data_IF_878074631413
#
_entry.id   IF_878074631413
#
_cell.length_a   1.000
_cell.length_b   1.000
_cell.length_c   1.000
_cell.angle_alpha   90.00
_cell.angle_beta   90.00
_cell.angle_gamma   90.00
#
_symmetry.space_group_name_H-M   'P 1'
#
loop_
_entity.id
_entity.type
_entity.pdbx_description
1 polymer ?
#
# COMPACT_ATOMS: atom_id res chain seq x y z
N UNK A 1 8.28 -19.79 0.57
CA UNK A 1 8.18 -20.86 1.37
C UNK A 1 8.67 -21.37 2.18
N UNK A 2 10.30 -21.35 2.29
CA UNK A 2 11.23 -20.86 3.53
C UNK A 2 10.39 -19.79 4.47
N UNK A 3 9.95 -19.04 3.83
CA UNK A 3 10.01 -17.70 4.82
C UNK A 3 8.67 -17.94 5.68
N UNK A 4 7.85 -17.83 5.26
CA UNK A 4 6.55 -18.28 5.91
C UNK A 4 6.77 -19.73 7.27
N UNK A 5 7.27 -20.51 7.25
CA UNK A 5 8.46 -20.91 8.19
C UNK A 5 8.78 -20.42 9.12
N UNK A 6 9.50 -19.41 8.55
CA UNK A 6 10.79 -18.62 9.60
C UNK A 6 9.48 -18.06 10.75
N UNK A 7 8.51 -16.81 9.78
CA UNK A 7 7.88 -15.86 11.10
C UNK A 7 6.97 -16.68 11.48
N UNK A 8 5.71 -17.88 11.39
CA UNK A 8 5.17 -18.61 12.10
C UNK A 8 6.04 -19.31 13.70
N UNK A 9 7.48 -19.96 12.98
CA UNK A 9 8.45 -20.06 14.34
C UNK A 9 8.77 -19.21 14.95
N UNK A 10 8.80 -17.75 14.66
CA UNK A 10 9.56 -16.68 15.24
C UNK A 10 8.40 -16.16 16.32
N UNK A 11 7.07 -16.43 15.67
CA UNK A 11 5.87 -15.41 16.15
C UNK A 11 5.71 -16.63 17.84
N UNK A 12 5.45 -17.72 17.36
CA UNK A 12 5.39 -18.66 17.91
C UNK A 12 5.97 -18.86 19.31
N UNK A 13 7.93 -18.90 19.06
CA UNK A 13 8.36 -18.44 20.50
C UNK A 13 8.10 -17.23 21.20
N UNK A 14 8.19 -16.19 20.36
CA UNK A 14 7.57 -15.28 20.82
C UNK A 14 6.62 -14.81 21.85
N UNK A 15 5.55 -15.47 21.22
CA UNK A 15 4.49 -15.96 21.87
C UNK A 15 4.96 -16.96 23.19
N UNK A 16 5.31 -17.95 23.02
CA UNK A 16 6.16 -18.83 24.11
C UNK A 16 6.40 -17.72 24.97
N UNK A 17 7.50 -17.24 24.72
CA UNK A 17 8.42 -16.40 25.78
C UNK A 17 7.66 -15.68 26.52
N UNK A 18 6.12 -15.29 26.25
CA UNK A 18 5.24 -14.18 26.97
C UNK A 18 4.46 -15.34 27.90
N UNK A 19 4.49 -16.52 28.11
CA UNK A 19 3.12 -17.05 28.29
C UNK A 19 3.67 -17.61 29.90
N UNK A 20 3.40 -17.68 30.65
CA UNK A 20 3.97 -18.58 32.19
C UNK A 20 4.34 -19.95 32.42
N UNK A 21 3.52 -20.60 30.82
CA UNK A 21 3.50 -21.88 31.12
C UNK A 21 3.98 -22.71 29.55
N UNK A 22 5.26 -23.69 29.54
CA UNK A 22 5.86 -23.73 27.99
C UNK A 22 4.67 -25.07 27.24
N UNK A 23 3.60 -25.45 27.66
CA UNK A 23 3.15 -26.36 27.02
C UNK A 23 1.52 -26.18 26.39
N UNK A 24 1.41 -24.71 26.47
CA UNK A 24 0.08 -23.84 26.26
C UNK A 24 0.28 -23.38 24.90
N UNK A 25 1.12 -23.90 23.73
CA UNK A 25 1.07 -23.48 22.46
C UNK A 25 1.93 -24.04 21.52
N UNK A 26 1.42 -25.18 20.91
CA UNK A 26 2.21 -25.90 19.72
C UNK A 26 1.64 -25.88 18.19
N UNK A 27 2.60 -26.08 17.65
CA UNK A 27 2.36 -25.97 15.88
C UNK A 27 1.78 -27.39 15.67
N UNK A 28 0.53 -27.32 15.27
CA UNK A 28 0.19 -28.43 14.87
C UNK A 28 0.27 -29.49 13.31
N UNK A 29 0.40 -28.23 12.19
CA UNK A 29 0.79 -28.66 11.38
C UNK A 29 0.71 -27.39 10.71
N UNK A 30 2.33 -27.77 9.66
CA UNK A 30 3.01 -26.68 8.58
C UNK A 30 2.33 -27.16 7.38
N UNK A 31 1.22 -27.65 6.48
CA UNK A 31 0.84 -28.40 5.76
C UNK A 31 1.01 -27.77 4.21
N UNK A 32 1.47 -28.16 3.37
CA UNK A 32 1.53 -27.29 2.40
C UNK A 32 0.35 -27.56 1.35
N UNK A 33 -1.04 -27.96 1.82
CA UNK A 33 -2.09 -28.38 0.66
C UNK A 33 -2.74 -27.14 0.44
N UNK A 34 -1.80 -26.69 -0.69
CA UNK A 34 -2.52 -24.89 -1.20
C UNK A 34 -4.44 -25.45 -1.58
N UNK A 35 -5.04 -26.67 -1.62
CA UNK A 35 -6.47 -26.52 -2.09
C UNK A 35 -7.02 -26.44 -0.70
N UNK A 36 -6.56 -25.90 1.11
CA UNK A 36 -7.14 -25.95 2.53
C UNK A 36 -7.16 -24.24 2.39
N UNK A 37 -6.74 -23.48 1.78
CA UNK A 37 -6.91 -21.94 1.48
C UNK A 37 -6.24 -21.13 2.96
N UNK A 38 -5.42 -22.39 3.73
CA UNK A 38 -4.57 -21.64 4.88
C UNK A 38 -3.28 -22.33 5.12
N UNK A 39 -2.16 -21.44 5.51
CA UNK A 39 -0.67 -21.09 5.53
C UNK A 39 -0.26 -22.75 6.82
N UNK A 40 -1.19 -22.44 8.02
CA UNK A 40 -0.74 -23.13 9.17
C UNK A 40 -1.68 -23.86 10.20
N UNK A 41 -1.40 -24.50 11.24
CA UNK A 41 -2.42 -24.58 12.44
C UNK A 41 -1.37 -24.98 13.51
N UNK A 42 -2.00 -23.78 14.81
CA UNK A 42 -1.75 -23.56 15.76
C UNK A 42 -2.74 -23.97 16.41
N UNK A 43 -2.42 -24.75 18.01
CA UNK A 43 -3.07 -25.42 19.07
C UNK A 43 -2.60 -24.18 20.09
N UNK A 44 -3.07 -23.83 20.86
CA UNK A 44 -3.63 -22.66 21.74
C UNK A 44 -3.83 -22.81 22.84
N UNK A 45 -4.01 -23.19 23.96
CA UNK A 45 -4.73 -23.74 25.30
C UNK A 45 -5.56 -25.19 24.64
N UNK A 46 -5.24 -25.75 23.82
CA UNK A 46 -6.17 -27.05 23.89
C UNK A 46 -7.00 -26.63 22.35
N UNK A 47 -7.48 -25.77 21.49
CA UNK A 47 -7.97 -24.98 20.68
C UNK A 47 -6.96 -24.91 19.51
N UNK A 48 -7.12 -25.28 18.23
CA UNK A 48 -6.58 -25.27 17.33
C UNK A 48 -7.43 -23.44 16.48
N UNK A 49 -6.02 -22.86 16.45
CA UNK A 49 -6.39 -21.61 15.32
C UNK A 49 -5.47 -21.83 14.04
N UNK A 50 -6.36 -21.50 12.74
CA UNK A 50 -5.99 -21.65 11.41
C UNK A 50 -5.49 -20.87 11.28
N UNK A 51 -4.16 -20.68 10.87
CA UNK A 51 -3.03 -19.18 10.58
C UNK A 51 -3.03 -18.86 9.32
N UNK A 52 -3.07 -17.99 9.06
CA UNK A 52 -2.82 -16.79 7.89
C UNK A 52 -1.86 -16.10 7.85
N UNK A 53 -0.55 -16.86 7.06
CA UNK A 53 0.68 -16.14 7.54
C UNK A 53 1.17 -15.20 6.30
N UNK A 54 1.29 -13.88 6.28
CA UNK A 54 1.66 -12.08 5.86
C UNK A 54 2.84 -11.82 6.39
N UNK A 55 3.65 -11.81 5.17
CA UNK A 55 5.47 -11.35 5.32
C UNK A 55 4.79 -9.38 6.44
N UNK A 56 4.18 -9.24 5.22
CA UNK A 56 4.06 -7.63 5.79
C UNK A 56 2.52 -7.28 5.83
N UNK A 57 1.75 -6.67 6.60
CA UNK A 57 0.47 -6.09 6.21
C UNK A 57 0.11 -4.48 6.50
N UNK A 58 0.23 -4.03 5.39
CA UNK A 58 -0.15 -2.60 5.47
C UNK A 58 -1.67 -2.01 5.03
N UNK A 59 -1.95 -0.83 5.46
CA UNK A 59 -3.43 -0.34 5.06
C UNK A 59 -4.30 -0.69 3.79
N UNK A 60 -3.55 -1.11 2.84
CA UNK A 60 -4.14 -1.87 1.23
C UNK A 60 -4.20 -3.11 1.33
N UNK A 61 -3.54 -3.78 1.61
CA UNK A 61 -3.24 -5.77 2.01
C UNK A 61 -4.16 -5.77 3.31
N UNK A 62 -4.44 -4.88 3.82
CA UNK A 62 -5.15 -6.02 5.03
C UNK A 62 -6.84 -6.03 4.78
N UNK A 63 -7.50 -5.16 3.51
CA UNK A 63 -8.69 -5.30 3.78
C UNK A 63 -9.00 -6.49 2.28
N UNK A 64 -8.10 -6.58 1.82
CA UNK A 64 -8.02 -7.80 0.55
C UNK A 64 -7.53 -9.60 1.36
N UNK A 65 -6.42 -9.12 2.35
CA UNK A 65 -6.24 -10.53 2.92
C UNK A 65 -7.43 -10.67 4.01
N UNK A 66 -8.25 -9.60 4.52
CA UNK A 66 -9.16 -10.14 5.98
C UNK A 66 -10.43 -10.62 5.07
N UNK A 67 -10.57 -10.05 4.06
CA UNK A 67 -11.57 -11.50 2.77
C UNK A 67 -11.18 -12.48 2.59
N UNK A 68 -10.06 -12.77 2.46
CA UNK A 68 -9.57 -13.60 1.68
C UNK A 68 -9.71 -14.54 3.04
N UNK A 69 -9.26 -13.99 4.34
CA UNK A 69 -9.40 -15.09 5.81
C UNK A 69 -10.80 -15.27 5.82
N UNK A 70 -11.90 -14.65 5.62
CA UNK A 70 -13.41 -14.54 5.69
C UNK A 70 -14.09 -15.54 4.91
N UNK A 71 -13.36 -15.54 3.53
CA UNK A 71 -13.94 -16.61 2.22
C UNK A 71 -13.57 -17.96 2.48
N UNK A 72 -12.49 -18.39 3.78
CA UNK A 72 -12.13 -20.01 4.00
C UNK A 72 -12.70 -20.11 5.06
N UNK A 73 -13.42 -19.33 5.79
CA UNK A 73 -13.47 -19.80 7.44
C UNK A 73 -14.78 -20.69 7.46
N UNK A 74 -14.91 -22.18 7.81
CA UNK A 74 -15.78 -22.72 7.79
C UNK A 74 -16.93 -22.24 9.14
N UNK A 75 -15.94 -21.45 10.13
CA UNK A 75 -17.40 -21.16 11.25
C UNK A 75 -17.04 -22.15 12.49
N UNK A 76 -15.85 -23.29 11.86
CA UNK A 76 -15.48 -24.24 13.09
C UNK A 76 -14.28 -24.20 13.62
N UNK A 77 -13.38 -23.08 12.89
CA UNK A 77 -12.13 -22.86 13.41
C UNK A 77 -11.87 -21.67 13.99
N UNK A 78 -11.02 -21.11 14.98
CA UNK A 78 -10.80 -19.64 14.80
C UNK A 78 -9.50 -19.89 13.69
N UNK A 79 -9.84 -18.32 13.34
CA UNK A 79 -8.87 -17.78 12.55
C UNK A 79 -7.67 -16.99 13.37
N UNK A 80 -6.55 -17.07 13.08
CA UNK A 80 -5.26 -16.22 13.68
C UNK A 80 -4.30 -15.76 12.23
N UNK A 81 -3.93 -14.37 12.52
CA UNK A 81 -3.39 -13.51 11.19
C UNK A 81 -2.19 -13.78 11.74
N UNK A 82 -0.79 -14.62 11.22
CA UNK A 82 0.60 -14.35 11.35
C UNK A 82 1.31 -13.77 10.80
N UNK A 83 1.98 -12.66 11.39
CA UNK A 83 3.36 -11.22 10.61
C UNK A 83 4.24 -11.12 11.52
N UNK A 84 5.11 -10.65 10.80
CA UNK A 84 6.31 -10.03 11.10
C UNK A 84 6.57 -9.10 11.56
N UNK A 85 5.49 -8.35 11.70
CA UNK A 85 5.37 -7.18 12.70
C UNK A 85 3.89 -6.13 12.62
N UNK A 86 3.32 -6.12 14.00
CA UNK A 86 1.69 -5.45 14.04
C UNK A 86 2.18 -4.13 14.50
N UNK A 87 2.43 -3.01 13.78
CA UNK A 87 2.23 -1.54 14.87
C UNK A 87 1.41 -1.35 15.21
N UNK A 88 1.14 -0.52 16.62
CA UNK A 88 0.11 -0.18 17.09
C UNK A 88 -1.19 0.54 16.85
N UNK A 89 -0.97 1.12 15.22
CA UNK A 89 -2.20 1.77 14.87
C UNK A 89 -2.79 -0.09 14.11
N UNK A 90 -2.20 -0.78 13.20
CA UNK A 90 -3.07 -1.98 12.61
C UNK A 90 -2.89 -2.87 13.89
N UNK A 91 -2.54 -2.76 15.24
CA UNK A 91 -3.14 -3.53 16.28
C UNK A 91 -4.55 -3.01 16.52
N UNK A 92 -4.98 -1.99 16.48
CA UNK A 92 -5.95 -0.96 17.38
C UNK A 92 -7.13 -1.34 15.71
N UNK A 93 -6.77 -1.38 14.94
CA UNK A 93 -7.54 -1.51 13.43
C UNK A 93 -7.91 -3.05 13.46
N UNK A 94 -7.10 -3.89 13.74
CA UNK A 94 -7.22 -5.59 13.92
C UNK A 94 -8.15 -6.11 14.57
N UNK A 95 -8.13 -4.94 16.27
CA UNK A 95 -8.64 -5.47 17.30
C UNK A 95 -10.03 -4.93 17.43
N UNK A 96 -10.10 -3.51 16.76
CA UNK A 96 -11.90 -3.03 15.97
C UNK A 96 -12.51 -4.16 15.42
N UNK A 97 -11.64 -4.73 14.45
CA UNK A 97 -12.55 -5.48 13.72
C UNK A 97 -12.98 -7.23 14.02
N UNK A 98 -12.19 -6.88 15.16
CA UNK A 98 -12.54 -8.90 16.35
C UNK A 98 -11.19 -9.74 15.32
N UNK A 99 -10.27 -8.98 14.70
CA UNK A 99 -9.38 -10.19 14.06
C UNK A 99 -8.29 -10.36 15.26
N UNK A 100 -8.20 -11.81 15.56
CA UNK A 100 -6.98 -12.28 16.13
C UNK A 100 -5.69 -12.27 15.17
N UNK A 101 -4.41 -11.88 15.62
CA UNK A 101 -3.68 -11.64 15.54
C UNK A 101 -1.78 -12.12 16.59
N UNK A 102 -1.27 -12.27 15.52
CA UNK A 102 -0.05 -12.67 16.28
C UNK A 102 1.54 -12.45 15.43
N UNK A 103 2.05 -11.42 16.05
CA UNK A 103 3.86 -11.03 15.62
C UNK A 103 5.06 -11.62 15.86
N UNK A 104 6.15 -11.21 15.11
CA UNK A 104 7.31 -12.06 15.87
C UNK A 104 8.02 -11.30 16.60
N UNK A 105 7.39 -10.40 17.17
CA UNK A 105 7.98 -10.06 18.33
C UNK A 105 7.21 -9.77 19.36
N UNK A 106 6.22 -10.48 19.50
CA UNK A 106 4.94 -11.28 20.21
C UNK A 106 4.02 -9.81 20.81
N UNK A 107 3.99 -9.45 20.01
CA UNK A 107 2.64 -8.48 20.09
C UNK A 107 1.32 -9.40 19.07
N UNK A 108 0.28 -9.54 20.06
CA UNK A 108 -0.65 -10.28 20.00
C UNK A 108 -2.28 -9.99 20.55
N UNK A 109 -3.50 -10.20 19.95
CA UNK A 109 -4.50 -10.23 20.29
C UNK A 109 -4.94 -11.65 19.64
N UNK A 110 -5.41 -12.57 20.91
CA UNK A 110 -5.89 -13.70 20.81
C UNK A 110 -6.85 -14.18 21.39
N UNK A 111 -8.24 -14.23 21.09
CA UNK A 111 -9.35 -14.22 22.11
C UNK A 111 -10.33 -15.67 21.29
N UNK A 112 -10.46 -16.40 22.27
CA UNK A 112 -11.30 -17.58 21.68
C UNK A 112 -12.80 -17.45 22.47
N UNK A 113 -13.48 -17.66 21.65
CA UNK A 113 -15.00 -17.61 21.93
C UNK A 113 -15.66 -18.91 21.60
N UNK A 114 -16.41 -19.59 22.56
CA UNK A 114 -17.61 -20.56 22.57
C UNK A 114 -18.57 -20.75 22.53
N UNK A 115 -19.53 -20.24 21.76
CA UNK A 115 -21.22 -20.69 22.26
C UNK A 115 -21.58 -19.15 23.24
N UNK A 116 -21.03 -18.04 22.05
CA UNK A 116 -20.77 -16.66 22.86
C UNK A 116 -20.54 -16.33 23.76
N UNK A 117 -19.47 -17.45 25.02
CA UNK A 117 -18.61 -17.24 25.69
C UNK A 117 -17.16 -17.26 25.36
N UNK A 118 -16.74 -16.14 26.12
CA UNK A 118 -15.39 -16.19 26.50
C UNK A 118 -14.58 -17.33 26.57
N UNK A 119 -13.71 -17.94 26.12
CA UNK A 119 -12.72 -19.01 26.74
C UNK A 119 -12.02 -18.35 27.76
N UNK A 120 -11.07 -17.70 26.57
CA UNK A 120 -9.37 -16.91 27.04
C UNK A 120 -9.44 -15.68 26.32
N UNK A 121 -8.54 -14.87 26.34
CA UNK A 121 -7.87 -14.08 25.83
C UNK A 121 -6.42 -13.93 26.29
N UNK A 122 -5.28 -13.69 25.37
CA UNK A 122 -4.29 -13.19 25.88
C UNK A 122 -4.06 -12.22 24.93
N UNK A 123 -3.58 -10.94 25.48
CA UNK A 123 -2.79 -10.09 24.48
C UNK A 123 -1.74 -9.20 25.09
N UNK A 124 -1.16 -8.66 24.12
CA UNK A 124 0.50 -8.03 24.41
C UNK A 124 0.13 -7.55 22.91
N UNK A 125 0.69 -6.01 23.67
CA UNK A 125 1.11 -4.91 23.21
C UNK A 125 2.37 -3.97 23.00
N UNK A 126 2.79 -3.33 22.30
CA UNK A 126 4.31 -2.36 22.15
C UNK A 126 5.31 -2.81 22.48
N UNK A 127 5.78 -4.42 21.98
CA UNK A 127 7.04 -4.75 22.12
C UNK A 127 7.56 -4.27 20.54
N UNK A 128 8.43 -3.57 20.48
CA UNK A 128 9.25 -3.11 19.49
C UNK A 128 9.70 -4.34 18.44
N UNK A 129 9.55 -4.52 17.05
CA UNK A 129 10.38 -5.25 16.22
C UNK A 129 11.72 -5.47 16.82
N UNK A 130 11.98 -7.36 16.90
CA UNK A 130 13.14 -7.70 17.09
C UNK A 130 14.16 -7.38 16.15
N UNK A 131 13.79 -7.55 14.79
CA UNK A 131 14.44 -6.91 13.67
C UNK A 131 14.74 -5.50 13.93
N UNK A 132 15.55 -4.97 13.84
CA UNK A 132 15.72 -3.11 13.67
C UNK A 132 14.48 -2.76 12.36
N UNK A 133 13.96 -2.68 12.92
CA UNK A 133 12.47 -2.05 11.75
C UNK A 133 13.06 -1.69 10.45
N UNK A 134 12.55 -2.56 9.40
CA UNK A 134 12.77 -2.98 8.56
C UNK A 134 13.84 -1.73 7.88
N UNK A 135 15.19 -2.28 7.79
CA UNK A 135 15.81 -0.93 6.61
C UNK A 135 15.35 -0.61 5.95
N UNK A 136 14.67 0.59 5.83
CA UNK A 136 13.57 1.22 5.09
C UNK A 136 14.57 1.45 3.87
N UNK A 137 14.11 0.43 3.01
CA UNK A 137 15.25 0.33 2.53
C UNK A 137 15.36 1.97 1.48
N UNK A 138 16.21 2.59 0.87
CA UNK A 138 16.09 3.87 0.59
C UNK A 138 15.14 3.78 -0.55
N UNK A 139 15.14 2.41 -1.49
CA UNK A 139 13.72 2.51 -2.53
C UNK A 139 12.69 2.69 -2.60
N UNK A 140 12.36 2.70 -0.97
CA UNK A 140 10.74 2.66 -0.82
C UNK A 140 10.58 4.21 0.56
N UNK A 141 11.68 4.85 0.53
CA UNK A 141 11.61 6.18 1.15
C UNK A 141 10.95 7.24 -0.07
N UNK A 142 10.70 8.64 0.45
CA UNK A 142 10.22 9.37 -0.63
C UNK A 142 11.44 9.68 -1.68
N UNK A 143 12.70 10.04 -1.45
CA UNK A 143 13.26 9.91 -2.61
C UNK A 143 13.38 8.62 -3.38
N UNK A 144 13.73 7.43 -3.42
CA UNK A 144 13.14 6.37 -4.15
C UNK A 144 12.46 6.31 -4.31
N UNK A 145 11.21 6.36 -4.02
CA UNK A 145 9.73 6.55 -4.45
C UNK A 145 9.64 7.32 -6.07
N UNK A 146 10.23 8.58 -5.90
CA UNK A 146 10.29 9.42 -6.62
C UNK A 146 11.15 8.90 -8.19
N UNK A 147 12.32 8.20 -7.70
CA UNK A 147 13.20 7.54 -8.76
C UNK A 147 12.58 6.48 -9.42
N UNK A 148 11.75 5.27 -8.42
CA UNK A 148 10.92 4.51 -9.19
C UNK A 148 10.02 4.34 -9.58
N UNK A 149 9.47 5.98 -9.44
CA UNK A 149 7.94 6.28 -10.27
C UNK A 149 9.02 6.50 -11.50
N UNK A 150 10.01 7.30 -11.53
CA UNK A 150 10.33 7.82 -12.92
C UNK A 150 10.88 6.50 -13.72
N UNK A 151 11.40 5.49 -13.19
CA UNK A 151 11.64 3.98 -14.15
C UNK A 151 10.61 3.53 -14.30
N UNK A 152 9.46 3.38 -13.68
CA UNK A 152 8.12 3.23 -14.57
C UNK A 152 7.75 3.29 -15.42
N UNK A 153 7.66 5.21 -15.15
CA UNK A 153 6.94 5.62 -16.61
C UNK A 153 7.56 5.08 -17.53
N UNK A 154 8.69 5.40 -17.87
CA UNK A 154 9.54 4.28 -18.96
C UNK A 154 10.76 3.55 -18.47
N UNK A 155 10.56 2.20 -18.66
CA UNK A 155 11.32 1.05 -18.55
C UNK A 155 12.71 1.66 -19.05
N UNK A 156 12.97 2.24 -20.29
CA UNK A 156 14.27 2.72 -20.94
C UNK A 156 15.33 4.43 -20.00
N UNK A 157 14.50 4.58 -19.26
CA UNK A 157 14.91 5.50 -18.37
C UNK A 157 16.37 5.00 -16.83
N UNK A 158 15.83 3.92 -17.17
CA UNK A 158 16.88 2.87 -16.53
C UNK A 158 18.37 3.07 -16.85
N UNK A 159 18.37 3.09 -17.98
CA UNK A 159 19.93 3.74 -18.97
C UNK A 159 20.08 5.07 -18.93
N UNK A 160 19.18 5.67 -18.06
CA UNK A 160 19.49 7.40 -18.20
C UNK A 160 20.51 7.27 -17.33
N UNK A 161 21.55 8.51 -17.72
CA UNK A 161 22.67 8.84 -16.54
C UNK A 161 22.19 9.51 -15.20
N UNK A 162 22.73 9.15 -14.29
CA UNK A 162 22.21 9.12 -12.76
C UNK A 162 22.07 10.53 -12.54
N UNK A 163 22.58 11.57 -13.24
CA UNK A 163 22.32 13.32 -13.30
C UNK A 163 21.13 13.85 -13.58
N UNK A 164 20.84 12.83 -14.92
CA UNK A 164 19.37 12.88 -15.88
C UNK A 164 18.95 12.50 -14.68
N UNK A 165 18.69 11.31 -14.14
CA UNK A 165 17.65 10.80 -13.31
C UNK A 165 17.83 11.81 -11.90
N UNK A 166 18.71 12.26 -11.39
CA UNK A 166 18.35 13.31 -10.42
C UNK A 166 17.78 14.65 -10.26
N UNK A 167 17.74 14.89 -12.08
CA UNK A 167 17.36 16.47 -12.75
C UNK A 167 15.66 16.10 -12.81
N UNK A 168 15.57 14.82 -13.16
CA UNK A 168 13.89 14.43 -13.43
C UNK A 168 13.23 14.19 -11.96
N UNK A 169 14.22 13.84 -11.12
CA UNK A 169 13.36 13.37 -9.75
C UNK A 169 13.34 14.12 -8.97
N UNK A 170 14.29 15.25 -9.20
CA UNK A 170 14.81 16.36 -8.19
C UNK A 170 15.48 15.34 -6.83
N UNK A 171 16.15 14.77 -6.65
CA UNK A 171 16.74 13.97 -5.23
C UNK A 171 17.93 13.74 -5.32
N UNK A 172 18.67 13.98 -4.72
CA UNK A 172 20.59 13.66 -4.30
C UNK A 172 20.97 12.63 -5.47
N UNK A 173 22.08 13.13 -6.25
CA UNK A 173 22.85 11.74 -6.67
C UNK A 173 22.95 10.53 -6.12
N UNK A 174 23.54 10.61 -4.64
CA UNK A 174 23.98 10.13 -4.05
C UNK A 174 22.17 8.79 -3.68
N UNK A 175 21.30 9.42 -3.78
CA UNK A 175 20.04 8.40 -3.23
C UNK A 175 19.68 7.86 -4.90
N UNK A 176 19.60 8.46 -6.00
CA UNK A 176 19.90 7.62 -7.17
C UNK A 176 20.59 6.52 -7.24
N UNK A 177 21.84 6.67 -7.05
CA UNK A 177 22.79 5.57 -6.60
C UNK A 177 22.20 4.32 -6.07
N UNK A 178 21.71 5.37 -4.55
CA UNK A 178 21.49 3.78 -3.52
C UNK A 178 20.37 3.27 -4.09
N UNK A 179 19.04 3.88 -5.13
CA UNK A 179 18.08 2.99 -5.16
C UNK A 179 18.83 2.26 -6.39
N UNK A 180 18.78 2.53 -7.46
CA UNK A 180 19.74 1.46 -8.77
C UNK A 180 20.42 0.57 -8.00
N UNK A 181 21.41 0.62 -6.97
CA UNK A 181 21.72 -0.48 -6.59
C UNK A 181 20.99 -1.16 -5.82
N UNK A 182 19.88 -0.88 -5.14
CA UNK A 182 19.46 -1.90 -4.28
C UNK A 182 18.01 -2.39 -5.41
N UNK A 183 17.48 -1.96 -6.61
CA UNK A 183 16.93 -2.38 -7.80
C UNK A 183 17.36 -3.22 -8.06
N UNK A 184 19.31 -3.37 -8.44
CA UNK A 184 20.18 -4.13 -8.81
C UNK A 184 20.38 -5.58 -7.97
N UNK A 185 20.13 -5.35 -6.40
CA UNK A 185 20.24 -6.20 -5.33
C UNK A 185 19.01 -7.15 -5.05
N UNK A 186 17.57 -6.36 -5.51
CA UNK A 186 16.24 -7.18 -5.17
C UNK A 186 16.21 -7.83 -6.62
N UNK A 187 17.08 -7.64 -8.05
CA UNK A 187 16.61 -8.42 -9.08
C UNK A 187 15.54 -7.54 -10.30
N UNK A 188 15.24 -6.30 -9.45
CA UNK A 188 14.59 -5.28 -10.13
C UNK A 188 15.54 -4.84 -11.76
N UNK A 189 16.55 -4.80 -11.84
CA UNK A 189 17.83 -4.04 -12.87
C UNK A 189 18.54 -5.10 -12.72
N UNK A 190 18.93 -5.63 -13.91
CA UNK A 190 20.14 -5.86 -14.57
C UNK A 190 20.78 -5.17 -15.48
N UNK A 191 22.27 -5.92 -15.52
CA UNK A 191 23.29 -5.42 -16.09
C UNK A 191 23.28 -5.90 -17.39
N UNK A 192 22.73 -5.67 -18.33
CA UNK A 192 23.13 -6.62 -19.90
C UNK A 192 24.41 -5.97 -20.98
N UNK A 193 24.71 -6.34 -21.84
CA UNK A 193 25.75 -5.88 -22.91
C UNK A 193 25.01 -4.79 -23.17
N UNK A 194 23.92 -4.26 -23.21
CA UNK A 194 23.12 -2.63 -24.16
C UNK A 194 23.18 -1.88 -22.82
N UNK A 195 23.66 -2.38 -22.09
CA UNK A 195 23.16 -1.44 -20.61
C UNK A 195 22.37 -1.96 -19.93
N UNK A 196 21.54 -1.40 -18.86
CA UNK A 196 20.79 -1.80 -17.84
C UNK A 196 19.15 -2.27 -18.11
N UNK A 197 18.39 -2.80 -17.62
CA UNK A 197 16.88 -3.72 -17.97
C UNK A 197 16.43 -3.61 -16.80
N UNK A 198 15.10 -3.35 -16.81
CA UNK A 198 13.97 -3.02 -15.37
C UNK A 198 13.10 -4.24 -15.96
N UNK A 199 13.03 -5.45 -14.85
CA UNK A 199 12.18 -6.83 -15.02
C UNK A 199 11.64 -6.63 -13.68
N UNK A 200 10.75 -7.90 -13.56
CA UNK A 200 9.01 -8.07 -13.19
C UNK A 200 8.75 -6.52 -12.59
N UNK A 201 8.33 -5.36 -13.92
CA UNK A 201 8.05 -4.19 -13.97
C UNK A 201 6.45 -4.45 -12.77
N UNK A 202 5.49 -5.15 -12.84
CA UNK A 202 4.55 -5.27 -12.32
C UNK A 202 4.35 -5.41 -10.66
N UNK A 203 5.52 -6.66 -10.32
CA UNK A 203 5.57 -5.93 -8.74
C UNK A 203 6.20 -5.12 -8.41
N UNK A 204 7.41 -4.45 -9.37
CA UNK A 204 8.07 -3.04 -8.72
C UNK A 204 6.94 -2.33 -8.86
N UNK A 205 6.12 -1.74 -9.72
CA UNK A 205 5.07 -1.33 -9.50
C UNK A 205 3.81 -1.52 -8.58
N UNK A 206 3.36 -2.78 -7.71
CA UNK A 206 2.91 -3.38 -6.65
C UNK A 206 3.55 -2.71 -5.46
N UNK A 207 4.44 -2.91 -5.18
CA UNK A 207 5.59 -2.55 -4.37
C UNK A 207 5.91 -0.61 -3.79
N UNK A 208 5.75 -0.07 -5.08
CA UNK A 208 5.30 1.14 -5.80
C UNK A 208 4.39 1.43 -5.29
N UNK A 209 3.46 1.37 -5.40
CA UNK A 209 2.13 1.57 -4.90
C UNK A 209 1.35 1.95 -3.92
N UNK A 210 1.90 0.17 -3.19
CA UNK A 210 1.92 0.27 -1.28
C UNK A 210 2.52 1.52 -0.75
N UNK A 211 3.75 1.23 -1.12
CA UNK A 211 4.39 2.61 0.13
C UNK A 211 4.03 3.97 -0.44
N UNK A 212 3.93 4.05 -2.01
CA UNK A 212 3.67 5.84 -2.65
C UNK A 212 2.47 6.15 -1.33
N UNK A 213 1.30 5.27 -1.37
CA UNK A 213 0.00 5.58 -0.96
C UNK A 213 0.36 5.78 0.72
N UNK A 214 1.35 4.82 1.11
CA UNK A 214 1.74 4.87 2.56
C UNK A 214 2.63 6.00 3.13
N UNK A 215 3.51 6.52 1.71
CA UNK A 215 5.13 7.14 2.60
C UNK A 215 4.83 8.25 1.67
N UNK A 216 4.78 8.32 0.58
CA UNK A 216 4.86 9.57 0.09
C UNK A 216 3.91 10.55 -0.04
N UNK A 217 2.34 9.99 -0.21
CA UNK A 217 1.30 10.90 -0.89
C UNK A 217 0.73 11.56 0.08
N UNK A 218 0.69 11.01 1.60
CA UNK A 218 0.30 11.65 2.70
C UNK A 218 1.11 12.94 2.49
N UNK A 219 2.47 12.86 2.62
CA UNK A 219 3.30 14.15 2.52
C UNK A 219 3.56 15.17 1.49
N UNK A 220 2.82 14.91 0.38
CA UNK A 220 2.26 15.85 -0.56
C UNK A 220 1.08 16.33 -0.65
N UNK A 221 0.27 16.13 0.53
CA UNK A 221 -0.90 17.06 0.72
C UNK A 221 -0.68 18.20 0.98
N UNK A 222 -1.26 19.22 0.80
CA UNK A 222 -0.78 20.78 0.70
C UNK A 222 -2.22 21.44 1.34
N UNK A 223 -3.37 20.80 1.14
CA UNK A 223 -4.67 21.18 1.76
C UNK A 223 -5.98 20.77 0.82
N UNK A 224 -7.07 20.96 1.68
CA UNK A 224 -8.30 20.51 1.09
C UNK A 224 -9.17 21.87 0.61
N UNK A 225 -10.11 21.64 -0.04
CA UNK A 225 -11.34 22.57 -0.65
C UNK A 225 -12.50 21.55 -1.14
N UNK A 226 -13.44 22.78 -1.45
CA UNK A 226 -14.60 22.03 -1.45
C UNK A 226 -14.99 22.97 -2.58
N UNK A 227 -16.25 22.70 -3.55
CA UNK A 227 -17.32 23.14 -4.88
C UNK A 227 -17.61 24.59 -4.19
N UNK A 228 -17.78 25.65 -4.83
CA UNK A 228 -18.25 26.68 -4.51
C UNK A 228 -19.85 26.80 -4.48
N UNK A 229 -20.14 25.43 -5.18
CA UNK A 229 -21.75 25.00 -6.13
C UNK A 229 -21.51 23.88 -6.15
N UNK A 230 -23.13 23.21 -5.74
CA UNK A 230 -23.30 22.01 -6.06
C UNK A 230 -23.35 21.86 -7.80
N UNK A 231 -23.53 22.71 -8.78
CA UNK A 231 -23.45 23.04 -9.92
C UNK A 231 -21.89 22.76 -11.08
N UNK A 232 -21.23 23.89 -9.40
CA UNK A 232 -19.41 23.35 -9.77
C UNK A 232 -19.27 21.92 -9.86
N UNK A 233 -19.89 21.32 -9.06
CA UNK A 233 -18.94 20.50 -8.03
C UNK A 233 -19.61 19.32 -9.55
N UNK A 234 -21.16 19.04 -9.95
CA UNK A 234 -21.45 18.75 -11.47
C UNK A 234 -21.11 18.48 -12.39
N UNK A 235 -20.36 19.31 -12.63
CA UNK A 235 -19.60 20.26 -14.03
C UNK A 235 -18.17 20.23 -14.15
N UNK A 236 -17.66 19.29 -12.92
CA UNK A 236 -16.05 19.57 -12.70
C UNK A 236 -15.11 19.73 -13.75
N UNK A 237 -15.98 18.88 -14.69
CA UNK A 237 -15.08 18.79 -16.42
C UNK A 237 -15.09 20.02 -16.95
N UNK A 238 -16.05 20.88 -16.49
CA UNK A 238 -15.95 22.37 -17.75
C UNK A 238 -14.58 23.14 -16.63
N UNK A 239 -14.42 23.00 -15.72
CA UNK A 239 -13.34 23.42 -15.12
C UNK A 239 -12.20 23.65 -15.53
N UNK A 240 -11.71 24.42 -15.72
CA UNK A 240 -10.74 24.82 -16.13
C UNK A 240 -9.51 24.69 -15.64
N UNK A 241 -8.52 24.37 -14.94
CA UNK A 241 -7.21 23.77 -14.39
C UNK A 241 -6.37 24.76 -14.88
N UNK A 242 -5.69 25.34 -13.92
CA UNK A 242 -4.68 26.66 -14.37
C UNK A 242 -3.50 25.51 -14.79
N UNK A 243 -2.70 26.13 -15.37
CA UNK A 243 -1.42 25.41 -15.89
C UNK A 243 -0.35 25.09 -14.56
N UNK A 244 -0.32 23.87 -15.43
CA UNK A 244 0.65 22.87 -13.60
C UNK A 244 -0.04 22.67 -13.22
N UNK A 245 -1.26 22.19 -13.19
CA UNK A 245 -2.38 21.24 -12.12
C UNK A 245 -2.66 20.26 -13.08
N UNK A 246 -3.04 18.88 -12.48
CA UNK A 246 -3.73 18.12 -13.47
C UNK A 246 -4.67 17.08 -12.11
N UNK A 247 -5.94 16.66 -12.93
CA UNK A 247 -6.68 15.92 -12.01
C UNK A 247 -5.64 14.44 -11.62
N UNK A 248 -6.07 14.21 -10.68
CA UNK A 248 -5.75 12.44 -10.17
C UNK A 248 -6.58 12.13 -9.41
N UNK A 249 -6.68 10.64 -9.32
CA UNK A 249 -7.69 9.91 -8.77
C UNK A 249 -8.78 9.76 -9.31
N UNK A 250 -9.75 9.72 -8.49
CA UNK A 250 -11.20 9.40 -9.57
C UNK A 250 -11.65 10.20 -10.39
N UNK A 251 -11.21 11.67 -10.28
CA UNK A 251 -11.54 12.45 -11.61
C UNK A 251 -10.98 11.86 -12.55
N UNK A 252 -9.32 11.71 -12.95
CA UNK A 252 -8.49 11.26 -13.98
C UNK A 252 -8.99 9.98 -14.00
N UNK A 253 -9.68 9.08 -13.28
CA UNK A 253 -10.17 7.92 -13.77
C UNK A 253 -11.44 7.92 -14.83
N UNK A 254 -12.08 8.85 -14.71
CA UNK A 254 -13.47 8.96 -15.21
C UNK A 254 -13.14 9.72 -16.34
N UNK A 255 -11.92 10.46 -16.76
CA UNK A 255 -11.57 11.60 -18.05
C UNK A 255 -11.09 10.42 -19.05
N UNK A 256 -10.20 8.70 -18.15
CA UNK A 256 -9.98 8.37 -18.74
C UNK A 256 -10.82 6.93 -19.80
N UNK A 257 -12.02 6.97 -19.00
CA UNK A 257 -12.94 5.64 -20.02
C UNK A 257 -14.71 6.30 -19.36
N UNK A 258 -14.62 7.32 -18.25
CA UNK A 258 -16.08 7.54 -18.01
C UNK A 258 -16.69 6.82 -17.42
N UNK A 259 -16.28 5.72 -17.08
CA UNK A 259 -16.71 4.67 -15.84
C UNK A 259 -16.87 5.10 -14.39
N UNK A 260 -16.06 5.57 -13.57
CA UNK A 260 -15.94 6.16 -12.34
C UNK A 260 -16.44 7.14 -12.05
N UNK A 261 -17.73 7.79 -11.71
CA UNK A 261 -17.99 9.10 -10.80
C UNK A 261 -17.41 9.46 -10.13
N UNK A 262 -16.66 10.36 -10.14
CA UNK A 262 -15.91 10.79 -8.49
C UNK A 262 -16.74 11.10 -7.51
N UNK A 263 -16.49 10.51 -6.66
CA UNK A 263 -17.02 11.27 -5.17
C UNK A 263 -15.68 12.09 -4.34
N UNK A 264 -14.73 11.70 -4.82
CA UNK A 264 -13.16 12.98 -4.32
C UNK A 264 -12.48 13.10 -5.50
N UNK A 265 -11.66 14.38 -5.19
CA UNK A 265 -11.61 14.95 -6.20
C UNK A 265 -9.77 15.38 -5.88
N UNK A 266 -8.91 14.85 -6.10
CA UNK A 266 -7.23 14.65 -6.02
C UNK A 266 -6.54 15.22 -7.29
N UNK A 267 -6.25 16.68 -6.86
CA UNK A 267 -4.94 17.83 -8.07
C UNK A 267 -3.80 17.73 -7.60
N UNK A 268 -3.24 17.53 -8.41
CA UNK A 268 -2.10 17.90 -8.05
C UNK A 268 -1.01 18.67 -9.05
N UNK A 269 -0.47 19.56 -8.46
CA UNK A 269 0.18 20.94 -8.71
C UNK A 269 1.77 21.36 -8.63
N UNK A 270 2.25 22.15 -9.30
CA UNK A 270 3.85 22.87 -8.66
C UNK A 270 2.87 24.08 -8.15
N UNK A 271 1.94 24.87 -8.49
CA UNK A 271 1.61 26.19 -8.58
C UNK A 271 0.81 26.64 -7.07
N UNK A 272 0.53 27.36 -6.67
CA UNK A 272 0.04 27.75 -5.48
C UNK A 272 -1.61 27.67 -5.31
N UNK A 273 -2.34 27.03 -4.30
CA UNK A 273 -3.42 26.78 -4.47
C UNK A 273 -4.58 28.18 -4.40
N UNK A 274 -3.86 29.19 -4.56
CA UNK A 274 -4.65 30.64 -4.68
C UNK A 274 -5.41 30.32 -6.41
N UNK A 275 -4.18 29.90 -7.16
CA UNK A 275 -4.53 29.78 -8.95
C UNK A 275 -5.65 29.11 -9.06
N UNK A 276 -6.23 28.04 -8.49
CA UNK A 276 -6.96 27.34 -8.57
C UNK A 276 -8.26 28.08 -8.11
N UNK A 277 -8.18 28.69 -6.78
CA UNK A 277 -9.30 29.68 -6.26
C UNK A 277 -9.79 31.12 -7.02
N UNK A 278 -8.60 31.17 -7.76
CA UNK A 278 -8.97 32.36 -9.02
C UNK A 278 -9.68 32.11 -10.15
N UNK A 279 -9.79 30.62 -10.51
CA UNK A 279 -11.50 30.02 -11.64
C UNK A 279 -12.51 30.34 -10.85
N UNK A 280 -13.12 30.84 -9.94
CA UNK A 280 -14.12 31.02 -8.46
C UNK A 280 -14.70 29.92 -8.72
N UNK A 281 -15.14 28.41 -8.98
CA UNK A 281 -15.09 27.00 -8.84
C UNK A 281 -15.13 26.74 -7.78
N UNK A 282 -13.85 26.50 -6.75
CA UNK A 282 -13.68 26.23 -5.38
C UNK A 282 -13.04 27.19 -4.33
N UNK A 283 -13.10 26.83 -3.23
CA UNK A 283 -13.19 27.69 -1.77
C UNK A 283 -12.28 26.89 -1.43
N UNK A 284 -11.27 27.43 -0.21
CA UNK A 284 -10.38 26.76 0.87
C UNK A 284 -11.44 26.07 1.87
N UNK A 285 -11.49 24.65 2.48
CA UNK A 285 -12.40 24.22 3.31
C UNK A 285 -11.45 23.40 3.79
N UNK A 286 -11.11 23.04 5.10
CA UNK A 286 -9.95 21.63 5.79
C UNK A 286 -10.80 20.13 5.61
N UNK A 287 -12.37 20.08 5.18
CA UNK A 287 -12.74 19.15 5.42
C UNK A 287 -13.83 18.93 3.79
N UNK A 288 -12.85 19.55 2.86
CA UNK A 288 -13.38 19.64 1.74
C UNK A 288 -13.07 18.29 1.05
N UNK A 289 -13.83 17.75 -0.17
CA UNK A 289 -13.43 16.76 -1.06
C UNK A 289 -12.67 16.99 -2.27
N UNK A 290 -11.98 18.21 -2.29
CA UNK A 290 -10.90 18.36 -3.13
C UNK A 290 -9.65 18.13 -2.60
N UNK A 291 -8.80 17.19 -2.82
CA UNK A 291 -7.46 17.12 -1.76
C UNK A 291 -6.26 17.88 -3.16
N UNK A 292 -5.68 18.82 -2.43
CA UNK A 292 -4.48 19.32 -3.39
C UNK A 292 -3.40 19.11 -2.72
N UNK A 293 -2.79 18.07 -3.75
CA UNK A 293 -1.38 17.32 -3.76
C UNK A 293 -0.13 18.26 -4.14
N UNK A 294 1.14 18.16 -4.10
CA UNK A 294 2.44 18.57 -4.48
C UNK A 294 2.45 17.74 -5.69
N UNK A 295 3.06 18.77 -6.84
CA UNK A 295 3.35 17.86 -7.83
C UNK A 295 4.69 16.90 -7.81
N UNK A 296 5.20 15.85 -8.12
CA UNK A 296 6.26 15.56 -7.58
C UNK A 296 7.56 14.99 -8.89
N UNK A 297 6.75 15.48 -9.48
CA UNK A 297 7.69 14.80 -11.22
C UNK A 297 7.54 16.16 -12.32
N UNK A 298 8.78 15.93 -12.84
CA UNK A 298 9.32 17.16 -13.75
C UNK A 298 8.65 16.80 -15.71
N UNK A 299 7.84 15.70 -15.98
CA UNK A 299 7.24 16.14 -17.13
C UNK A 299 5.80 16.98 -16.73
N UNK A 300 6.24 17.90 -18.42
CA UNK A 300 5.06 18.57 -18.30
C UNK A 300 4.34 17.96 -19.38
N UNK A 301 3.04 17.61 -19.06
CA UNK A 301 2.07 17.04 -20.72
C UNK A 301 1.10 17.92 -19.90
N UNK A 302 0.87 18.93 -21.26
CA UNK A 302 -0.68 19.76 -21.20
C UNK A 302 -1.65 18.55 -21.19
N UNK A 303 -1.59 17.18 -20.42
CA UNK A 303 -2.84 16.99 -20.30
C UNK A 303 -3.44 17.13 -18.91
N UNK A 304 -4.80 17.09 -19.14
CA UNK A 304 -6.03 17.04 -17.96
C UNK A 304 -5.53 16.26 -16.68
N UNK A 305 -4.66 15.40 -17.22
CA UNK A 305 -4.65 14.30 -15.62
C UNK A 305 -3.16 13.78 -15.53
N UNK A 306 -2.92 13.54 -14.17
CA UNK A 306 -1.38 12.79 -14.19
C UNK A 306 -1.50 11.48 -14.73
N UNK A 307 0.23 11.12 -14.92
CA UNK A 307 0.50 9.72 -15.61
C UNK A 307 -0.19 8.26 -15.12
N UNK A 308 -0.64 7.70 -16.01
CA UNK A 308 -1.90 6.69 -15.74
C UNK A 308 -1.06 5.70 -14.02
N UNK A 309 -0.29 5.87 -14.38
CA UNK A 309 0.60 4.78 -12.83
C UNK A 309 0.46 5.97 -11.56
N UNK A 310 0.00 7.19 -11.63
CA UNK A 310 -0.26 7.85 -10.72
C UNK A 310 -2.21 7.57 -10.19
N UNK A 311 -3.05 7.27 -11.24
CA UNK A 311 -4.32 7.28 -11.37
C UNK A 311 -4.53 6.15 -10.54
N UNK A 312 -3.93 4.93 -11.26
CA UNK A 312 -4.13 3.41 -10.75
C UNK A 312 -3.51 3.31 -9.49
N UNK A 313 -2.31 3.99 -8.94
CA UNK A 313 -1.91 4.19 -7.58
C UNK A 313 -3.15 4.78 -6.60
N UNK A 314 -3.27 5.91 -6.86
CA UNK A 314 -4.54 6.64 -6.48
C UNK A 314 -5.76 5.78 -5.80
N UNK A 315 -5.87 4.99 -7.13
CA UNK A 315 -7.55 4.40 -6.92
C UNK A 315 -7.27 3.27 -6.01
N UNK A 316 -6.31 2.69 -6.10
CA UNK A 316 -5.77 1.33 -5.12
C UNK A 316 -5.60 1.81 -3.94
N UNK A 317 -5.07 3.04 -4.07
CA UNK A 317 -5.17 3.97 -2.30
C UNK A 317 -6.23 4.10 -2.08
N UNK A 318 -7.14 4.44 -2.20
CA UNK A 318 -8.46 4.27 -1.75
C UNK A 318 -9.28 3.39 -1.23
N UNK A 319 -9.35 2.30 -1.08
CA UNK A 319 -9.88 1.01 -0.50
C UNK A 319 -11.50 0.90 -0.61
N UNK A 320 -11.59 1.13 -1.86
CA UNK A 320 -13.45 1.48 -1.79
C UNK A 320 -13.59 0.50 -3.51
N UNK A 321 -14.50 -0.67 -3.80
CA UNK A 321 -14.40 -1.62 -3.98
C UNK A 321 -14.31 -1.01 -5.81
N UNK A 322 -15.45 0.18 -5.87
CA UNK A 322 -15.47 0.87 -7.06
C UNK A 322 -14.24 1.28 -7.65
N UNK A 323 -13.08 1.96 -6.69
CA UNK A 323 -12.13 2.66 -7.23
C UNK A 323 -11.02 1.13 -7.60
N UNK A 324 -11.28 0.36 -6.69
CA UNK A 324 -10.38 -0.99 -7.52
C UNK A 324 -10.33 -1.71 -8.72
N UNK A 325 -12.26 -1.45 -8.95
CA UNK A 325 -12.65 -1.85 -10.42
C UNK A 325 -12.30 -1.01 -11.35
N UNK A 326 -11.99 0.38 -11.13
CA UNK A 326 -11.87 1.03 -11.98
C UNK A 326 -10.12 1.45 -12.28
N UNK A 327 -9.50 1.11 -11.19
CA UNK A 327 -7.73 0.30 -11.26
C UNK A 327 -7.50 -0.42 -11.88
N UNK A 328 -7.96 -1.44 -12.40
CA UNK A 328 -8.29 -2.67 -12.81
C UNK A 328 -8.40 -2.55 -14.43
N UNK A 329 -8.97 -1.38 -14.23
CA UNK A 329 -9.41 -0.73 -15.53
C UNK A 329 -8.58 -0.05 -16.66
N UNK A 330 -7.77 0.78 -15.69
CA UNK A 330 -6.79 1.26 -15.79
C UNK A 330 -5.36 0.52 -16.01
N UNK A 331 -5.04 -0.29 -15.41
CA UNK A 331 -4.04 -1.12 -15.85
C UNK A 331 -4.43 -2.09 -16.82
N UNK A 332 -5.78 -2.40 -17.19
CA UNK A 332 -5.18 -3.11 -18.30
C UNK A 332 -5.39 -2.07 -19.88
N UNK A 333 -5.80 -0.99 -19.51
CA UNK A 333 -6.37 -0.20 -20.82
C UNK A 333 -4.90 0.75 -21.34
N UNK A 334 -3.81 1.06 -20.03
CA UNK A 334 -3.03 2.12 -19.93
C UNK A 334 -2.14 1.91 -19.76
N UNK A 335 -1.85 0.44 -18.70
CA UNK A 335 -0.50 -0.18 -18.30
C UNK A 335 -0.24 -1.31 -18.63
N UNK A 336 -0.59 -1.68 -19.75
CA UNK A 336 -0.30 -3.02 -20.56
C UNK A 336 0.87 -3.58 -20.44
N UNK A 337 1.84 -3.09 -20.53
CA UNK A 337 3.74 -3.18 -20.17
C UNK A 337 3.73 -3.88 -18.92
N UNK A 338 2.65 -3.54 -18.24
CA UNK A 338 2.96 -4.22 -16.51
C UNK A 338 1.78 -5.64 -16.20
N UNK A 339 1.35 -6.22 -16.96
CA UNK A 339 0.99 -7.26 -17.38
C UNK A 339 1.65 -8.74 -17.68
#
# INVERSE_FOLDING_TARGET
>A
MKENSTIINQALEALKASLPVDDVVTLTSADRNSDRGYDAILNIMGIDFVCYIKENITKTTLNPTLAAMQAVNDGKHQILLVTRYVTPRLATELANKSINYLDCAGNCLVRCTKRGKMIFQISNQGRKSPEPQTKTYPVFQEAGLKVVFYLLQNAENVNNPYREIKEQTNVSLGSVKNVLDELARRGFVFNTQNGRSLKDKKQLLDLWVSNYNEVLKPKLLMGRMSFRTEEKRNNWQDIALPQGMAWGGEPAANLADGYLQPGSFDIYTKSPAAHLMRTGAVKQDLNGEIHLYKKFWNEETDNKTVPAILIYADLMGSGNSRCLEAAQRILENELKDFE
#
